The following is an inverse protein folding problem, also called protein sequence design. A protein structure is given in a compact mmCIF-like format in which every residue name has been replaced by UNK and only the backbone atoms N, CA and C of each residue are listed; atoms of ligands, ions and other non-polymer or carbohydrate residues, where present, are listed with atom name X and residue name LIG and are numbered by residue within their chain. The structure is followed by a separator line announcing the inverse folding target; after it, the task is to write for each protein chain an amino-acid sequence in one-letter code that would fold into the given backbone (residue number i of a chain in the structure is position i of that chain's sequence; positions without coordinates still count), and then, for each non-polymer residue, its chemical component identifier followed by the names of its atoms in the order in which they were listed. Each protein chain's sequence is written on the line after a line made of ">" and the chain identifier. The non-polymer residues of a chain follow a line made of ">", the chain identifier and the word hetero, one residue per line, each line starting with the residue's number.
data_IF_979788301808
#
_entry.id   IF_979788301808
#
_cell.length_a   1.000
_cell.length_b   1.000
_cell.length_c   1.000
_cell.angle_alpha   90.00
_cell.angle_beta   90.00
_cell.angle_gamma   90.00
#
_symmetry.space_group_name_H-M   'P 1'
#
loop_
_entity.id
_entity.type
_entity.pdbx_description
1 polymer ?
#
# COMPACT_ATOMS: atom_id res chain seq x y z
N UNK A 1 12.72 -18.16 0.04
CA UNK A 1 12.70 -17.52 1.57
C UNK A 1 11.98 -18.66 2.14
N UNK A 2 12.14 -18.90 3.43
CA UNK A 2 11.18 -19.55 4.17
C UNK A 2 9.55 -18.40 4.74
N UNK A 3 8.95 -19.00 5.29
CA UNK A 3 7.70 -18.14 5.78
C UNK A 3 7.68 -17.96 7.35
N UNK A 4 7.56 -16.59 7.19
CA UNK A 4 7.53 -15.54 8.45
C UNK A 4 7.12 -16.65 9.85
N UNK A 5 8.12 -17.29 10.66
CA UNK A 5 8.15 -17.26 11.79
C UNK A 5 7.94 -16.05 12.92
N UNK A 6 6.44 -15.86 13.73
CA UNK A 6 5.95 -14.98 14.65
C UNK A 6 6.54 -15.52 15.74
N UNK A 7 7.66 -14.53 16.84
CA UNK A 7 7.55 -15.11 18.25
C UNK A 7 7.02 -14.41 18.86
N UNK A 8 6.82 -15.42 20.24
CA UNK A 8 6.01 -15.35 21.16
C UNK A 8 6.17 -13.84 21.98
N UNK A 9 4.98 -12.81 22.18
CA UNK A 9 4.71 -12.06 22.68
C UNK A 9 5.85 -10.76 23.73
N UNK A 10 6.80 -10.82 23.70
CA UNK A 10 7.57 -10.29 25.02
C UNK A 10 7.17 -8.95 25.45
N UNK A 11 6.65 -9.04 27.14
CA UNK A 11 6.20 -7.99 27.84
C UNK A 11 7.58 -7.10 28.22
N UNK A 12 7.71 -6.18 27.25
CA UNK A 12 7.94 -4.75 28.10
C UNK A 12 8.97 -4.15 26.82
N UNK A 13 8.31 -3.41 26.41
CA UNK A 13 8.90 -2.21 25.33
C UNK A 13 7.85 -0.74 25.69
N UNK A 14 8.45 0.37 26.17
CA UNK A 14 7.35 1.34 26.03
C UNK A 14 6.53 1.51 24.45
N UNK A 15 5.37 2.08 24.69
CA UNK A 15 4.61 2.26 23.40
C UNK A 15 5.80 2.85 22.49
N UNK A 16 6.20 2.39 21.37
CA UNK A 16 6.73 3.37 20.01
C UNK A 16 5.46 3.63 19.86
N UNK A 17 5.93 5.22 19.30
CA UNK A 17 4.04 6.23 18.83
C UNK A 17 4.00 5.23 17.30
N UNK A 18 4.42 4.18 17.15
CA UNK A 18 4.06 3.30 16.19
C UNK A 18 2.49 3.06 16.19
N UNK A 19 1.55 2.93 15.02
CA UNK A 19 0.10 2.24 14.84
C UNK A 19 0.71 0.38 14.43
N UNK A 20 -0.40 0.15 15.56
CA UNK A 20 -0.52 -1.24 14.94
C UNK A 20 -1.47 -1.42 13.94
N UNK A 21 -1.40 -2.13 12.76
CA UNK A 21 -2.35 -2.79 11.92
C UNK A 21 -3.18 -3.14 12.68
N UNK A 22 -4.32 -3.48 11.26
CA UNK A 22 -5.39 -3.97 11.90
C UNK A 22 -4.98 -5.54 11.60
N UNK A 23 -5.50 -6.96 12.39
CA UNK A 23 -5.26 -8.39 11.92
C UNK A 23 -5.18 -8.84 10.77
N UNK A 24 -4.44 -9.13 10.57
CA UNK A 24 -4.26 -9.96 8.86
C UNK A 24 -5.47 -10.91 8.62
N UNK A 25 -5.67 -10.77 7.78
CA UNK A 25 -6.85 -11.75 7.29
C UNK A 25 -6.70 -13.62 7.77
N UNK A 26 -7.72 -14.60 8.19
CA UNK A 26 -7.50 -15.72 8.35
C UNK A 26 -7.11 -16.47 7.03
N UNK A 27 -5.76 -17.29 7.60
CA UNK A 27 -5.18 -18.05 6.55
C UNK A 27 -3.90 -17.26 5.82
N UNK A 28 -4.01 -15.98 6.01
CA UNK A 28 -3.00 -15.36 5.21
C UNK A 28 -1.56 -16.23 4.83
N UNK A 29 -0.95 -17.09 5.93
CA UNK A 29 0.54 -18.13 6.07
C UNK A 29 -0.01 -18.68 5.26
N UNK A 30 -1.26 -19.44 4.55
CA UNK A 30 -1.33 -20.35 3.83
C UNK A 30 -1.83 -19.99 2.70
N UNK A 31 -1.91 -18.62 1.93
CA UNK A 31 -2.29 -17.47 1.13
C UNK A 31 -0.99 -17.93 0.24
N UNK A 32 -1.27 -18.40 -1.45
CA UNK A 32 -0.28 -18.21 -2.21
C UNK A 32 0.15 -17.10 -2.67
N UNK A 33 -0.60 -15.84 -2.36
CA UNK A 33 -0.22 -15.01 -2.31
C UNK A 33 0.04 -14.04 -1.24
N UNK A 34 0.99 -12.67 -1.50
CA UNK A 34 1.52 -11.88 -0.33
C UNK A 34 0.31 -11.01 -0.07
N UNK A 35 0.60 -10.30 1.34
CA UNK A 35 -0.97 -8.94 1.44
C UNK A 35 -0.53 -7.69 1.67
N UNK A 36 -1.24 -6.68 1.36
CA UNK A 36 -0.65 -5.23 1.36
C UNK A 36 -1.36 -4.99 2.24
N UNK A 37 -1.18 -3.65 3.21
CA UNK A 37 -1.90 -2.77 3.99
C UNK A 37 -2.15 -1.38 3.21
N UNK A 38 -2.39 -0.86 2.99
CA UNK A 38 -2.64 0.04 2.28
C UNK A 38 -4.65 0.59 2.31
N UNK A 39 -4.42 1.78 1.53
CA UNK A 39 -5.71 2.32 0.53
C UNK A 39 -5.88 1.77 -0.96
N UNK A 40 -6.95 1.38 -1.47
CA UNK A 40 -7.67 1.04 -2.43
C UNK A 40 -7.76 2.97 -3.26
N UNK A 41 -6.75 3.32 -4.23
CA UNK A 41 -7.35 4.66 -4.99
C UNK A 41 -7.34 4.27 -6.57
N UNK A 42 -8.32 4.87 -7.07
CA UNK A 42 -8.21 5.07 -8.78
C UNK A 42 -7.26 6.44 -8.76
N UNK A 43 -6.92 5.98 -10.17
CA UNK A 43 -6.55 7.31 -11.14
C UNK A 43 -7.33 8.80 -10.94
N UNK A 44 -7.94 8.86 -11.31
CA UNK A 44 -8.51 9.66 -11.27
C UNK A 44 -8.52 10.48 -9.69
N UNK A 45 -8.58 9.64 -8.46
CA UNK A 45 -8.49 10.12 -7.34
C UNK A 45 -7.42 10.55 -7.12
N UNK A 46 -5.99 10.27 -7.85
CA UNK A 46 -5.05 10.68 -7.69
C UNK A 46 -4.81 11.72 -8.21
N UNK A 47 -5.01 11.77 -9.52
CA UNK A 47 -5.23 12.99 -10.43
C UNK A 47 -5.61 14.50 -9.60
N UNK A 48 -7.23 14.05 -9.16
CA UNK A 48 -7.91 15.04 -8.30
C UNK A 48 -6.79 15.34 -7.38
N UNK A 49 -6.08 14.58 -6.11
CA UNK A 49 -5.47 15.03 -5.53
C UNK A 49 -4.07 16.01 -6.10
N UNK A 50 -2.97 15.38 -7.26
CA UNK A 50 -2.26 15.89 -7.88
C UNK A 50 -2.49 17.70 -8.31
N UNK A 51 -3.88 18.06 -9.08
CA UNK A 51 -3.80 19.03 -8.82
C UNK A 51 -4.71 19.74 -7.69
N UNK A 52 -4.66 19.28 -7.03
CA UNK A 52 -5.17 20.18 -5.74
C UNK A 52 -4.41 20.45 -5.18
N UNK A 53 -3.18 19.18 -4.76
CA UNK A 53 -1.97 19.33 -3.32
C UNK A 53 -0.49 19.88 -3.94
N UNK A 54 -0.37 19.04 -5.66
CA UNK A 54 0.93 19.45 -6.24
C UNK A 54 1.07 21.09 -6.41
N UNK A 55 2.23 21.46 -7.11
CA UNK A 55 2.56 22.79 -7.47
C UNK A 55 2.22 22.47 -8.89
N UNK A 56 1.67 24.16 -9.18
CA UNK A 56 1.11 24.56 -10.51
C UNK A 56 2.19 23.86 -11.58
N UNK A 57 2.42 22.13 -11.85
CA UNK A 57 2.89 21.86 -13.59
C UNK A 57 1.57 21.46 -14.03
N UNK A 58 1.38 21.50 -15.22
CA UNK A 58 0.66 20.97 -16.13
C UNK A 58 1.00 19.17 -16.20
N UNK A 59 -0.30 19.37 -15.45
CA UNK A 59 -0.83 17.92 -15.27
C UNK A 59 -0.37 16.33 -16.08
N UNK A 60 0.60 15.72 -16.23
CA UNK A 60 1.07 14.97 -16.57
C UNK A 60 -0.57 13.95 -17.60
N UNK A 61 -0.55 13.90 -18.95
CA UNK A 61 -1.13 12.59 -19.60
C UNK A 61 -0.85 11.01 -19.18
N UNK A 62 0.08 10.91 -18.85
CA UNK A 62 1.11 9.75 -18.42
C UNK A 62 0.46 9.26 -16.81
N UNK A 63 0.07 8.06 -17.23
CA UNK A 63 -0.43 7.77 -15.79
C UNK A 63 0.50 7.30 -15.04
N UNK A 64 1.89 6.85 -15.72
CA UNK A 64 2.97 6.41 -14.31
C UNK A 64 3.22 8.11 -14.12
N UNK A 65 3.71 8.97 -14.38
CA UNK A 65 4.03 10.68 -13.97
C UNK A 65 2.95 10.69 -13.11
N UNK A 66 1.16 10.62 -13.07
CA UNK A 66 0.67 10.89 -12.18
C UNK A 66 0.99 10.24 -10.61
N UNK A 67 1.03 8.86 -10.98
CA UNK A 67 1.35 7.88 -9.85
C UNK A 67 2.46 8.35 -9.40
N UNK A 68 3.15 9.14 -9.55
CA UNK A 68 4.95 8.85 -9.08
C UNK A 68 4.67 10.49 -8.23
N UNK A 69 4.37 11.75 -8.67
CA UNK A 69 3.75 12.80 -8.19
C UNK A 69 3.06 12.51 -7.07
N UNK A 70 1.96 11.89 -7.28
CA UNK A 70 0.85 11.82 -5.98
C UNK A 70 1.84 11.21 -4.89
N UNK A 71 2.86 9.60 -5.35
CA UNK A 71 3.38 9.16 -4.24
C UNK A 71 4.65 10.16 -3.59
N UNK A 72 4.95 10.70 -4.05
CA UNK A 72 5.73 11.91 -4.08
C UNK A 72 5.63 12.63 -3.33
N UNK A 73 4.48 13.44 -3.38
CA UNK A 73 4.01 14.58 -2.42
C UNK A 73 3.21 13.71 -1.39
N UNK A 74 2.37 12.59 -1.55
CA UNK A 74 2.17 11.53 -0.04
C UNK A 74 2.73 11.74 1.03
N UNK A 75 3.96 11.16 0.40
CA UNK A 75 5.50 10.71 1.41
C UNK A 75 5.76 12.34 1.72
N UNK A 76 5.85 13.31 1.30
CA UNK A 76 6.08 14.46 1.72
C UNK A 76 5.41 15.34 2.63
N UNK A 77 4.15 15.12 2.59
CA UNK A 77 3.31 15.51 3.13
C UNK A 77 2.78 14.63 4.28
N UNK A 78 2.52 13.18 4.21
CA UNK A 78 2.46 12.76 5.88
C UNK A 78 4.01 12.36 6.30
N UNK A 79 5.19 12.48 5.73
CA UNK A 79 6.37 12.42 6.45
C UNK A 79 6.44 11.04 6.47
N UNK A 80 5.70 9.91 5.99
CA UNK A 80 5.86 8.38 5.54
C UNK A 80 6.74 8.40 4.66
N UNK A 81 7.91 7.85 4.18
CA UNK A 81 8.58 7.98 3.29
C UNK A 81 8.30 6.50 2.40
N UNK A 82 8.40 5.19 3.38
CA UNK A 82 8.40 3.59 3.25
C UNK A 82 6.55 3.63 2.09
N UNK A 83 5.84 4.48 2.27
CA UNK A 83 4.81 4.45 1.30
C UNK A 83 4.89 3.59 -0.13
N UNK A 84 4.14 2.62 -0.98
CA UNK A 84 4.45 2.36 -2.27
C UNK A 84 3.35 2.43 -3.36
N UNK A 85 3.32 1.69 -4.04
CA UNK A 85 2.42 2.06 -5.34
C UNK A 85 2.16 0.56 -5.73
N UNK A 86 1.41 -0.12 -5.73
CA UNK A 86 1.27 -1.88 -6.27
C UNK A 86 -0.34 -1.80 -6.81
N UNK A 87 -0.09 -2.72 -7.11
CA UNK A 87 -1.13 -3.75 -7.70
C UNK A 87 -2.04 -4.70 -6.59
N UNK A 88 -3.24 -5.28 -6.40
CA UNK A 88 -3.54 -6.09 -5.64
C UNK A 88 -4.97 -6.84 -6.36
N UNK A 89 -5.85 -7.37 -5.84
CA UNK A 89 -6.96 -8.65 -6.25
C UNK A 89 -7.50 -7.57 -5.05
N UNK A 90 -9.10 -7.32 -6.34
CA UNK A 90 -10.02 -6.50 -5.52
C UNK A 90 -10.54 -7.01 -4.05
N UNK A 91 -10.74 -6.06 -3.15
CA UNK A 91 -12.34 -6.73 -2.59
C UNK A 91 -12.75 -6.27 -2.54
N UNK A 92 -14.52 -7.03 -1.78
CA UNK A 92 -15.85 -7.01 -2.17
C UNK A 92 -16.18 -5.19 -1.94
N UNK A 93 -15.73 -4.36 -0.86
CA UNK A 93 -15.89 -3.27 -0.84
C UNK A 93 -15.27 -2.26 -2.51
N UNK A 94 -14.44 -2.67 -2.40
CA UNK A 94 -13.30 -2.11 -3.53
C UNK A 94 -14.34 -2.33 -4.70
N UNK A 95 -14.57 -3.49 -5.08
CA UNK A 95 -16.05 -3.50 -6.17
C UNK A 95 -16.74 -3.09 -6.13
N UNK A 96 -17.54 -3.17 -4.89
CA UNK A 96 -18.67 -2.11 -4.77
C UNK A 96 -18.60 -0.67 -4.78
N UNK A 97 -17.43 -0.33 -4.60
CA UNK A 97 -16.94 1.21 -4.82
C UNK A 97 -16.63 1.74 -6.53
N UNK A 98 -16.43 0.48 -7.38
CA UNK A 98 -16.12 0.53 -8.57
C UNK A 98 -14.40 1.26 -8.83
N UNK A 99 -13.96 0.19 -7.47
CA UNK A 99 -12.15 1.29 -7.51
C UNK A 99 -11.33 0.12 -8.27
N UNK A 100 -11.77 -0.22 -9.46
CA UNK A 100 -11.60 -1.84 -10.22
C UNK A 100 -11.06 -1.26 -11.29
N UNK A 101 -9.43 -1.70 -12.16
CA UNK A 101 -9.08 -1.58 -13.35
C UNK A 101 -9.18 -3.09 -13.80
N UNK A 102 -8.87 -2.85 -14.93
CA UNK A 102 -8.97 -3.83 -15.96
C UNK A 102 -7.93 -3.50 -17.10
N UNK A 103 -6.28 -4.14 -16.51
CA UNK A 103 -5.68 -3.96 -18.20
C UNK A 103 -6.28 -4.55 -18.90
N UNK A 104 -5.60 -4.35 -20.33
CA UNK A 104 -5.83 -4.99 -21.66
C UNK A 104 -4.97 -6.68 -21.33
N UNK A 105 -5.14 -7.71 -21.54
CA UNK A 105 -3.73 -8.58 -21.31
C UNK A 105 -3.71 -9.33 -20.56
N UNK A 106 -4.44 -8.81 -19.16
CA UNK A 106 -4.42 -9.33 -18.03
C UNK A 106 -5.34 -9.97 -17.35
N UNK A 107 -5.21 -11.11 -16.84
CA UNK A 107 -6.48 -12.19 -16.17
C UNK A 107 -7.10 -11.60 -14.55
N UNK A 108 -8.20 -10.79 -15.14
CA UNK A 108 -8.89 -10.63 -14.60
C UNK A 108 -8.71 -8.59 -13.65
N UNK A 109 -10.02 -8.21 -13.00
CA UNK A 109 -9.28 -6.83 -12.43
C UNK A 109 -8.73 -7.09 -11.16
N UNK A 110 -8.17 -5.70 -11.46
CA UNK A 110 -6.81 -5.47 -10.29
C UNK A 110 -7.54 -3.88 -9.22
N UNK A 111 -6.44 -3.50 -8.44
CA UNK A 111 -6.72 -2.26 -7.64
C UNK A 111 -5.91 -2.04 -6.99
N UNK A 112 -5.66 -0.56 -7.75
CA UNK A 112 -4.10 0.04 -7.37
C UNK A 112 -4.25 0.09 -5.81
N UNK A 113 -3.09 0.04 -5.03
CA UNK A 113 -3.16 0.45 -3.63
C UNK A 113 -1.98 1.46 -3.55
N UNK A 114 -2.53 2.28 -2.40
CA UNK A 114 -1.39 3.06 -1.53
C UNK A 114 -0.73 2.44 -0.33
N UNK A 115 -0.22 1.75 -0.54
CA UNK A 115 0.86 0.52 0.95
C UNK A 115 1.42 0.88 1.74
N UNK A 116 0.81 1.12 3.08
CA UNK A 116 2.04 1.04 4.07
C UNK A 116 2.92 0.04 3.94
N UNK A 117 2.71 -1.48 4.18
CA UNK A 117 3.48 -2.67 4.54
C UNK A 117 3.07 -3.48 3.58
N UNK A 118 3.96 -4.88 3.73
CA UNK A 118 3.59 -6.21 3.38
C UNK A 118 3.95 -7.04 3.89
N UNK A 119 3.08 -8.18 3.92
CA UNK A 119 3.57 -9.72 4.49
C UNK A 119 4.65 -10.25 3.41
N UNK A 120 5.40 -9.63 2.67
CA UNK A 120 6.67 -9.88 1.81
C UNK A 120 7.68 -10.23 2.37
N UNK A 121 7.94 -9.45 3.18
CA UNK A 121 9.30 -9.59 4.55
C UNK A 121 8.35 -9.10 5.86
N UNK A 122 9.85 -9.68 6.40
CA UNK A 122 9.86 -8.65 7.77
C UNK A 122 9.97 -7.60 8.50
N UNK A 123 10.62 -7.20 7.27
CA UNK A 123 10.88 -5.77 7.04
C UNK A 123 10.14 -5.08 6.95
N UNK A 124 8.94 -5.48 5.35
CA UNK A 124 8.14 -4.76 5.19
C UNK A 124 7.30 -4.91 5.46
N UNK A 125 7.14 -5.41 6.74
CA UNK A 125 5.46 -6.44 7.76
C UNK A 125 6.41 -5.14 9.24
N UNK A 126 7.31 -4.74 9.14
CA UNK A 126 7.78 -4.40 10.31
C UNK A 126 7.76 -2.49 10.41
N UNK A 127 7.46 -1.93 9.02
CA UNK A 127 7.39 -0.35 8.50
C UNK A 127 6.34 -0.05 9.20
N UNK A 128 5.93 0.80 9.81
CA UNK A 128 4.98 1.56 10.22
C UNK A 128 4.69 3.16 10.32
N UNK A 129 3.94 3.78 9.79
CA UNK A 129 3.97 5.09 9.94
C UNK A 129 3.87 5.25 11.83
N UNK A 130 3.98 6.57 12.24
CA UNK A 130 3.24 7.27 13.69
C UNK A 130 1.74 7.46 13.42
N UNK A 131 1.46 7.74 15.02
CA UNK A 131 0.19 7.98 14.53
C UNK A 131 -0.12 9.42 14.00
N UNK A 132 0.76 10.22 14.28
CA UNK A 132 0.39 11.68 13.11
C UNK A 132 0.52 11.36 11.62
N UNK A 133 1.19 10.44 11.67
CA UNK A 133 1.60 9.68 10.13
C UNK A 133 0.15 9.18 9.55
N UNK A 134 -0.11 8.21 10.19
CA UNK A 134 -1.47 7.71 9.99
C UNK A 134 -2.43 8.42 9.64
N UNK A 135 -2.80 9.47 10.95
CA UNK A 135 -3.98 10.35 10.92
C UNK A 135 -3.98 11.31 9.39
N UNK A 136 -2.68 11.63 9.23
CA UNK A 136 -2.50 12.79 7.78
C UNK A 136 -2.81 11.99 6.69
N UNK A 137 -2.55 10.61 6.72
CA UNK A 137 -2.74 10.07 5.34
C UNK A 137 -4.52 9.38 5.67
N UNK A 138 -5.01 8.95 6.72
CA UNK A 138 -6.12 8.64 6.85
C UNK A 138 -6.97 9.83 6.56
N UNK A 139 -6.63 11.20 7.20
CA UNK A 139 -7.52 12.32 5.99
C UNK A 139 -7.21 12.78 4.96
N UNK A 140 -6.18 12.52 4.04
CA UNK A 140 -6.15 12.44 2.96
C UNK A 140 -7.22 11.83 1.79
N UNK A 141 -7.23 10.48 2.27
CA UNK A 141 -7.78 9.25 1.66
C UNK A 141 -9.31 9.18 1.75
N UNK A 142 -9.84 9.63 3.12
CA UNK A 142 -11.15 9.64 3.79
C UNK A 142 -10.90 8.22 4.08
N UNK A 143 -10.59 7.28 4.42
CA UNK A 143 -10.88 6.06 5.27
C UNK A 143 -9.77 5.62 5.62
N UNK A 144 -10.13 4.14 7.00
CA UNK A 144 -9.20 3.71 7.18
C UNK A 144 -8.41 2.37 6.34
N UNK A 145 -7.21 1.95 6.47
CA UNK A 145 -6.34 1.50 5.44
C UNK A 145 -6.84 -0.23 6.04
N UNK A 146 -6.84 -1.05 5.02
CA UNK A 146 -6.77 -2.45 5.16
C UNK A 146 -6.18 -3.14 4.55
N UNK A 147 -6.51 -4.78 4.25
CA UNK A 147 -5.60 -5.62 4.16
C UNK A 147 -6.29 -5.73 2.53
N UNK A 148 -5.18 -5.73 1.32
CA UNK A 148 -5.87 -6.78 0.23
C UNK A 148 -4.77 -7.59 -0.24
N UNK A 149 -4.94 -8.80 -0.89
CA UNK A 149 -4.03 -9.77 -1.32
C UNK A 149 -3.74 -9.20 -2.62
N UNK A 150 -2.22 -9.72 -2.95
CA UNK A 150 -1.80 -9.05 -3.91
C UNK A 150 -1.87 -10.22 -4.85
N UNK A 151 -1.49 -9.31 -6.42
CA UNK A 151 -2.15 -10.22 -7.63
C UNK A 151 -1.01 -11.00 -8.46
N UNK A 152 -0.14 -10.84 -7.35
CA UNK A 152 1.62 -11.84 -7.69
C UNK A 152 0.97 -13.10 -6.79
N UNK A 153 1.40 -14.33 -7.41
CA UNK A 153 2.12 -15.59 -6.58
C UNK A 153 3.40 -14.94 -5.93
N UNK A 154 3.01 -15.37 -4.51
CA UNK A 154 4.45 -15.79 -3.93
C UNK A 154 5.79 -16.08 -5.15
N UNK A 155 5.42 -17.47 -5.63
CA UNK A 155 6.63 -18.16 -6.21
C UNK A 155 7.20 -16.80 -7.47
N UNK A 156 6.22 -15.83 -7.81
CA UNK A 156 6.23 -15.05 -9.06
C UNK A 156 7.06 -13.32 -8.36
N UNK A 157 6.91 -13.35 -7.09
CA UNK A 157 7.25 -12.12 -6.73
C UNK A 157 8.70 -11.56 -6.47
N UNK A 158 8.59 -10.63 -8.12
CA UNK A 158 10.50 -10.11 -7.43
C UNK A 158 10.17 -8.99 -6.50
N UNK A 159 11.32 -9.37 -5.49
CA UNK A 159 11.34 -8.20 -4.24
C UNK A 159 12.00 -7.03 -4.90
N UNK A 160 11.64 -6.64 -5.73
CA UNK A 160 13.17 -5.18 -6.42
C UNK A 160 11.77 -4.32 -6.66
N UNK A 161 10.50 -4.67 -6.44
CA UNK A 161 9.47 -3.72 -6.03
C UNK A 161 9.15 -2.69 -5.20
N UNK A 162 9.64 -3.22 -3.87
CA UNK A 162 10.28 -2.64 -2.70
C UNK A 162 11.27 -2.35 -1.81
N UNK A 163 12.41 -2.80 -2.92
CA UNK A 163 13.92 -3.03 -2.50
C UNK A 163 14.95 -1.81 -2.73
N UNK A 164 14.00 -0.69 -3.39
CA UNK A 164 14.92 0.47 -3.88
C UNK A 164 15.48 1.24 -2.59
N UNK A 165 16.30 0.73 -2.29
CA UNK A 165 17.45 1.07 -1.52
C UNK A 165 18.74 0.37 -1.63
N UNK A 166 19.65 0.84 -3.09
CA UNK A 166 20.35 0.33 -3.16
C UNK A 166 21.06 1.51 -4.10
N UNK A 167 21.48 2.81 -3.82
CA UNK A 167 22.90 3.54 -3.55
C UNK A 167 22.64 4.91 -3.34
#
# INVERSE_FOLDING_TARGET
>A
MPPLKLPARNKNTRSSGLVKHKPLPPGWQDSQHYWFYGWAVTEETLRDYVLKHCSPRELSKDHDDVNSDALFDLRRQSGFYDLAFVGAIPDADAIAKGLIYQYPGQEGPEVHLMALSSTCSERLYRRRPTKEQLAKLTELFGEEPRWFEDCHLKKDFVSDLMDSDSD
#
